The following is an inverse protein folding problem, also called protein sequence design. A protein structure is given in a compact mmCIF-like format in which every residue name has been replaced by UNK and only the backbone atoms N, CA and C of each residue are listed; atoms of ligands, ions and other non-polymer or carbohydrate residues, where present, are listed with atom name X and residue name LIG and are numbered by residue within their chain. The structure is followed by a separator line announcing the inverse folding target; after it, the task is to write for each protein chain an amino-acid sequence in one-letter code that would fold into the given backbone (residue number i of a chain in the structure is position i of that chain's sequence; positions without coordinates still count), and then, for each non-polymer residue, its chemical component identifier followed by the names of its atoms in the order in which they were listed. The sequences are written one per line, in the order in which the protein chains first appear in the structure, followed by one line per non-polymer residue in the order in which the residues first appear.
data_IF_370479403402
#
_entry.id   IF_370479403402
#
_cell.length_a   1.000
_cell.length_b   1.000
_cell.length_c   1.000
_cell.angle_alpha   90.00
_cell.angle_beta   90.00
_cell.angle_gamma   90.00
#
_symmetry.space_group_name_H-M   'P 1'
#
loop_
_entity.id
_entity.type
_entity.pdbx_description
1 polymer ?
#
# COMPACT_ATOMS: atom_id res chain seq x y z
N UNK A 1 25.30 -0.11 36.41
CA UNK A 1 25.21 -1.35 36.33
C UNK A 1 24.97 -1.56 34.21
N UNK A 2 25.75 -0.65 33.52
CA UNK A 2 25.32 -0.33 32.40
C UNK A 2 26.59 0.22 31.79
N UNK A 3 27.16 -1.14 31.73
CA UNK A 3 28.98 -0.94 30.75
C UNK A 3 28.78 -2.42 30.37
N UNK A 4 28.71 -2.75 29.16
CA UNK A 4 28.76 -3.73 28.25
C UNK A 4 28.06 -3.67 27.02
N UNK A 5 27.84 -2.19 26.15
CA UNK A 5 27.53 -2.12 24.93
C UNK A 5 28.84 -1.76 23.85
N UNK A 6 30.07 -1.36 24.21
CA UNK A 6 31.07 -0.88 23.17
C UNK A 6 32.10 -2.02 23.39
N UNK A 7 32.09 -3.10 22.77
CA UNK A 7 33.49 -3.73 21.84
C UNK A 7 32.64 -4.32 21.10
N UNK A 8 33.03 -4.32 19.95
CA UNK A 8 33.39 -5.15 18.69
C UNK A 8 33.34 -4.64 17.30
N UNK A 9 34.51 -4.01 17.48
CA UNK A 9 35.39 -3.56 15.63
C UNK A 9 35.31 -5.25 14.86
N UNK A 10 34.99 -5.10 13.60
CA UNK A 10 34.99 -6.12 12.58
C UNK A 10 34.95 -7.60 12.60
N UNK A 11 33.93 -7.91 12.98
CA UNK A 11 33.53 -9.27 12.98
C UNK A 11 32.37 -9.85 12.09
N UNK A 12 32.60 -10.45 10.92
CA UNK A 12 31.85 -10.79 10.16
C UNK A 12 30.37 -10.37 10.09
N UNK A 13 29.94 -9.52 9.26
CA UNK A 13 28.26 -9.43 9.28
C UNK A 13 27.49 -10.22 9.88
N UNK A 14 27.17 -9.99 11.03
CA UNK A 14 26.77 -10.73 12.04
C UNK A 14 24.99 -10.18 11.69
N UNK A 15 24.20 -11.51 11.82
CA UNK A 15 22.53 -10.65 11.65
C UNK A 15 22.59 -9.71 12.31
N UNK A 16 21.74 -8.61 11.51
CA UNK A 16 21.20 -8.09 12.31
C UNK A 16 19.20 -7.92 11.77
N UNK A 17 18.82 -7.63 12.82
CA UNK A 17 17.16 -7.31 12.63
C UNK A 17 16.89 -6.06 11.83
N UNK A 18 17.69 -4.89 11.71
CA UNK A 18 17.49 -4.08 11.42
C UNK A 18 18.18 -4.11 9.81
N UNK A 19 17.41 -2.78 9.14
CA UNK A 19 17.48 -2.99 7.31
C UNK A 19 17.69 -1.99 7.30
N UNK A 20 18.77 -1.85 5.80
CA UNK A 20 18.83 -0.42 5.34
C UNK A 20 17.87 0.01 4.26
N UNK A 21 17.24 -1.12 3.70
CA UNK A 21 16.12 -0.81 2.42
C UNK A 21 15.05 -1.26 2.45
N UNK A 22 13.79 -1.29 2.95
CA UNK A 22 12.60 -1.63 3.08
C UNK A 22 12.13 -2.48 1.47
N UNK A 23 12.66 -1.78 0.65
CA UNK A 23 12.71 -3.13 -0.80
C UNK A 23 12.64 -4.05 -0.90
N UNK A 24 13.61 -4.50 -0.15
CA UNK A 24 13.97 -6.34 0.28
C UNK A 24 13.30 -6.65 0.73
N UNK A 25 12.36 -6.38 1.82
CA UNK A 25 11.91 -7.21 2.58
C UNK A 25 10.34 -6.75 1.80
N UNK A 26 9.61 -6.30 1.40
CA UNK A 26 8.96 -5.96 0.48
C UNK A 26 8.80 -6.69 -0.57
N UNK A 27 9.42 -6.95 -1.45
CA UNK A 27 9.99 -8.01 -2.25
C UNK A 27 9.41 -9.27 -1.58
N UNK A 28 10.45 -9.73 -0.62
CA UNK A 28 10.10 -11.18 0.38
C UNK A 28 8.71 -11.35 0.48
N UNK A 29 8.20 -9.72 1.21
CA UNK A 29 6.87 -10.42 1.84
C UNK A 29 5.63 -10.73 0.63
N UNK A 30 5.42 -9.89 -0.89
CA UNK A 30 4.99 -10.23 -1.32
C UNK A 30 5.01 -11.51 -2.18
N UNK A 31 6.42 -12.09 -2.14
CA UNK A 31 6.51 -13.56 -2.66
C UNK A 31 5.88 -14.78 -1.83
N UNK A 32 5.87 -14.35 -0.67
CA UNK A 32 5.37 -15.28 0.00
C UNK A 32 4.29 -15.41 0.94
N UNK A 33 3.88 -14.13 0.99
CA UNK A 33 2.36 -13.65 1.80
C UNK A 33 1.28 -13.17 0.81
N UNK A 34 1.76 -12.59 -0.17
CA UNK A 34 0.64 -11.62 -0.42
C UNK A 34 0.57 -12.65 -2.18
N UNK A 35 1.43 -13.42 -2.53
CA UNK A 35 1.39 -14.02 -3.68
C UNK A 35 0.68 -15.47 -3.91
N UNK A 36 1.02 -15.66 -2.53
CA UNK A 36 0.75 -17.13 -2.04
C UNK A 36 1.86 -18.35 -2.33
N UNK A 37 2.71 -18.67 -1.74
CA UNK A 37 2.63 -20.08 -1.54
C UNK A 37 4.05 -20.21 -2.20
N UNK A 38 4.92 -19.51 -2.36
CA UNK A 38 6.22 -19.93 -2.67
C UNK A 38 7.17 -20.96 -1.61
N UNK A 39 7.40 -21.61 -2.36
CA UNK A 39 8.88 -22.61 -1.28
C UNK A 39 9.62 -22.07 -1.52
N UNK A 40 10.56 -22.42 -1.03
CA UNK A 40 12.44 -22.35 -0.79
C UNK A 40 12.85 -22.37 -1.83
N UNK A 41 12.63 -23.43 -2.93
CA UNK A 41 13.10 -23.81 -3.58
C UNK A 41 12.77 -23.26 -5.18
N UNK A 42 11.47 -22.47 -4.79
CA UNK A 42 11.02 -21.40 -5.82
C UNK A 42 11.27 -20.11 -5.95
N UNK A 43 12.03 -19.72 -4.91
CA UNK A 43 12.97 -18.48 -4.90
C UNK A 43 14.31 -18.55 -5.57
N UNK A 44 14.31 -17.84 -6.61
CA UNK A 44 15.42 -18.01 -7.18
C UNK A 44 15.79 -16.09 -7.52
N UNK A 45 15.45 -15.61 -7.12
CA UNK A 45 15.83 -14.21 -6.69
C UNK A 45 17.17 -13.99 -6.52
N UNK A 46 17.65 -14.06 -5.85
CA UNK A 46 18.32 -14.11 -4.34
C UNK A 46 19.20 -14.83 -4.45
N UNK A 47 20.51 -15.56 -3.59
CA UNK A 47 21.42 -16.58 -3.16
C UNK A 47 20.52 -16.79 -1.93
N UNK A 48 20.81 -18.16 -1.71
CA UNK A 48 19.58 -18.99 0.13
C UNK A 48 20.95 -17.88 1.06
N UNK A 49 20.99 -17.53 1.45
CA UNK A 49 21.58 -17.19 2.27
C UNK A 49 20.94 -15.14 2.95
N UNK A 50 20.90 -14.97 1.51
CA UNK A 50 20.01 -13.77 1.47
C UNK A 50 18.87 -13.86 2.22
N UNK A 51 17.82 -14.97 1.88
CA UNK A 51 16.39 -15.49 1.81
C UNK A 51 16.55 -15.82 3.16
N UNK A 52 17.71 -16.74 3.90
CA UNK A 52 17.23 -16.98 5.13
C UNK A 52 17.93 -15.61 5.94
N UNK A 53 18.26 -14.93 5.97
CA UNK A 53 18.70 -13.39 6.20
C UNK A 53 17.10 -12.74 6.63
N UNK A 54 16.67 -12.39 5.48
CA UNK A 54 15.38 -11.75 5.66
C UNK A 54 14.12 -12.83 6.11
N UNK A 55 13.70 -13.51 5.96
CA UNK A 55 13.10 -14.76 6.74
C UNK A 55 13.61 -14.46 8.22
N UNK A 56 14.85 -14.54 8.62
CA UNK A 56 14.75 -14.24 10.03
C UNK A 56 14.57 -13.01 10.21
N UNK A 57 14.85 -11.96 9.75
CA UNK A 57 13.72 -10.80 10.39
C UNK A 57 12.35 -10.35 10.63
N UNK A 58 12.08 -11.31 9.03
CA UNK A 58 10.40 -11.30 9.35
C UNK A 58 10.25 -11.98 10.39
N UNK A 59 10.85 -12.85 11.12
CA UNK A 59 10.09 -13.95 12.01
C UNK A 59 10.72 -13.27 13.11
N UNK A 60 11.91 -12.11 13.88
CA UNK A 60 11.86 -11.46 14.64
C UNK A 60 10.60 -10.57 14.61
N UNK A 61 9.73 -9.90 13.64
CA UNK A 61 8.83 -9.27 14.03
C UNK A 61 7.62 -9.90 13.89
N UNK A 62 7.09 -10.65 13.09
CA UNK A 62 6.41 -11.43 13.12
C UNK A 62 5.90 -12.72 13.57
N UNK A 63 6.74 -12.89 13.82
CA UNK A 63 7.06 -14.95 14.87
C UNK A 63 5.81 -15.29 14.98
N UNK A 64 5.15 -14.67 15.62
CA UNK A 64 3.61 -15.16 16.60
C UNK A 64 2.18 -15.02 15.79
N UNK A 65 2.50 -14.28 14.61
CA UNK A 65 1.70 -14.02 13.14
C UNK A 65 2.37 -15.22 12.12
N UNK A 66 3.26 -16.07 12.37
CA UNK A 66 3.87 -16.33 11.44
C UNK A 66 3.38 -18.18 11.29
N UNK A 67 2.45 -18.75 10.63
CA UNK A 67 2.81 -20.60 10.47
C UNK A 67 3.28 -20.91 9.23
N UNK A 68 2.99 -22.62 9.29
CA UNK A 68 3.73 -23.02 8.49
C UNK A 68 2.53 -24.54 8.13
N UNK A 69 2.73 -24.84 7.02
CA UNK A 69 2.39 -26.69 6.51
C UNK A 69 3.34 -26.99 6.02
N UNK A 70 2.91 -28.68 5.93
CA UNK A 70 4.17 -29.64 5.03
C UNK A 70 3.34 -30.00 4.22
N UNK A 71 3.14 -29.75 2.93
CA UNK A 71 2.32 -31.00 1.87
C UNK A 71 3.52 -31.61 1.37
N UNK A 72 3.25 -32.16 -0.12
CA UNK A 72 3.92 -33.26 -0.43
C UNK A 72 4.89 -32.20 -1.72
N UNK A 73 4.89 -31.05 -2.04
CA UNK A 73 5.46 -29.88 -2.53
C UNK A 73 6.34 -29.12 -2.13
N UNK A 74 6.33 -29.28 -0.15
CA UNK A 74 7.49 -28.68 0.53
C UNK A 74 6.98 -27.87 1.61
N UNK A 75 7.85 -27.25 2.34
CA UNK A 75 7.41 -26.35 3.92
C UNK A 75 6.34 -25.50 3.07
N UNK A 76 5.46 -25.23 3.43
CA UNK A 76 5.09 -23.39 3.12
C UNK A 76 4.89 -22.24 4.51
N UNK A 77 5.34 -21.00 4.14
CA UNK A 77 5.25 -20.79 5.25
C UNK A 77 4.16 -19.16 4.79
N UNK A 78 3.23 -19.44 5.94
CA UNK A 78 1.81 -18.33 5.49
C UNK A 78 1.75 -17.12 7.06
N UNK A 79 0.58 -15.94 7.00
CA UNK A 79 0.61 -15.30 7.69
C UNK A 79 -0.91 -16.01 8.32
N UNK A 80 -0.88 -16.47 9.71
CA UNK A 80 -1.77 -16.86 10.64
C UNK A 80 -2.27 -15.84 11.55
N UNK A 81 -2.87 -15.10 11.52
CA UNK A 81 -3.53 -13.83 11.41
C UNK A 81 -4.75 -13.65 12.17
N UNK A 82 -5.85 -13.71 13.59
CA UNK A 82 -6.83 -13.76 13.96
C UNK A 82 -7.41 -12.32 14.20
N UNK A 83 -8.24 -11.69 12.91
CA UNK A 83 -8.12 -10.01 13.20
C UNK A 83 -8.99 -9.72 14.24
N UNK A 84 -9.52 -10.31 15.00
CA UNK A 84 -10.00 -9.92 16.23
C UNK A 84 -9.15 -9.61 17.45
N UNK A 85 -8.11 -10.68 17.67
CA UNK A 85 -6.57 -10.69 18.52
C UNK A 85 -6.02 -9.17 17.94
N UNK A 86 -5.56 -8.82 16.90
CA UNK A 86 -4.93 -7.99 16.42
C UNK A 86 -5.37 -6.65 16.47
N UNK A 87 -4.84 -5.62 17.59
CA UNK A 87 -5.22 -4.28 17.82
C UNK A 87 -4.39 -3.59 16.93
N UNK A 88 -3.62 -3.61 16.62
CA UNK A 88 -2.07 -3.26 15.76
C UNK A 88 -1.73 -3.72 14.78
N UNK A 89 -1.70 -3.44 13.40
CA UNK A 89 -0.59 -4.25 12.30
C UNK A 89 0.39 -4.65 12.64
N UNK A 90 1.07 -5.29 13.06
CA UNK A 90 2.27 -6.06 13.20
C UNK A 90 3.23 -6.09 12.25
N UNK A 91 2.88 -5.25 11.17
CA UNK A 91 3.97 -5.33 10.21
C UNK A 91 4.24 -3.82 9.97
N UNK A 92 4.05 -2.82 10.94
CA UNK A 92 4.34 -1.62 11.12
C UNK A 92 5.47 -1.85 11.96
N UNK A 93 6.65 -2.74 12.67
CA UNK A 93 7.82 -2.97 13.08
C UNK A 93 8.48 -3.18 11.73
N UNK A 94 8.11 -3.17 11.01
CA UNK A 94 9.13 -3.59 9.45
C UNK A 94 9.76 -2.22 9.14
N UNK A 95 9.19 -1.18 9.74
CA UNK A 95 9.32 -0.06 9.01
C UNK A 95 10.02 0.54 10.33
N UNK A 96 9.68 0.21 11.47
CA UNK A 96 10.30 0.65 12.65
C UNK A 96 12.20 0.19 12.66
N UNK A 97 11.98 -0.80 12.06
CA UNK A 97 13.68 -1.59 11.59
C UNK A 97 14.50 -0.77 10.90
N UNK A 98 14.43 0.39 10.91
CA UNK A 98 15.21 0.86 10.30
C UNK A 98 16.92 1.21 10.50
N UNK A 99 17.81 0.77 9.96
CA UNK A 99 19.22 1.10 10.28
C UNK A 99 19.58 2.05 10.22
N UNK A 100 20.24 2.82 11.12
CA UNK A 100 21.13 3.91 11.09
C UNK A 100 22.41 3.92 11.15
N UNK A 101 23.76 4.86 10.92
CA UNK A 101 24.53 4.71 10.95
C UNK A 101 25.42 5.01 12.50
N UNK A 102 26.64 4.88 13.05
CA UNK A 102 26.83 5.76 14.23
C UNK A 102 26.88 7.08 14.06
N UNK A 103 27.08 7.76 12.87
CA UNK A 103 27.20 9.20 12.96
C UNK A 103 25.74 9.60 12.58
N UNK A 104 24.92 9.06 12.07
CA UNK A 104 23.43 9.80 12.05
C UNK A 104 22.71 9.55 13.63
N UNK A 105 23.17 8.38 14.38
CA UNK A 105 22.48 8.85 15.70
C UNK A 105 23.42 9.80 16.42
N UNK A 106 24.78 9.70 16.68
CA UNK A 106 25.90 11.01 17.11
C UNK A 106 24.79 12.37 16.58
N UNK A 107 24.75 12.45 15.54
CA UNK A 107 24.32 13.88 15.17
C UNK A 107 23.16 14.13 15.28
N UNK A 108 22.25 13.50 15.71
CA UNK A 108 20.82 13.38 15.46
C UNK A 108 20.58 14.01 17.17
N UNK A 109 21.73 13.70 18.00
CA UNK A 109 21.02 13.59 19.66
C UNK A 109 22.04 15.73 19.24
N UNK A 110 23.11 15.29 19.29
CA UNK A 110 23.95 16.22 20.18
C UNK A 110 23.80 17.96 19.07
N UNK A 111 22.87 17.52 17.70
CA UNK A 111 22.36 18.70 17.01
C UNK A 111 20.85 19.12 17.53
N UNK A 112 20.28 18.19 17.99
CA UNK A 112 18.83 18.68 18.75
C UNK A 112 19.08 18.71 20.17
N UNK A 113 20.14 18.34 21.04
CA UNK A 113 20.62 19.17 21.91
C UNK A 113 20.79 20.40 21.84
N UNK A 114 22.27 20.72 21.11
CA UNK A 114 22.28 22.10 21.10
C UNK A 114 21.59 22.94 20.29
N UNK A 115 20.80 22.39 20.05
CA UNK A 115 19.42 23.77 19.58
C UNK A 115 18.22 23.81 20.47
N UNK A 116 17.98 22.48 21.38
CA UNK A 116 17.00 22.72 22.45
C UNK A 116 16.62 23.93 22.93
N UNK A 117 17.77 24.62 23.19
CA UNK A 117 17.09 26.10 23.65
C UNK A 117 16.72 27.04 23.00
N UNK A 118 16.39 26.63 21.80
CA UNK A 118 15.68 27.67 20.49
C UNK A 118 16.91 28.47 19.93
N UNK A 119 18.10 28.58 20.27
CA UNK A 119 18.90 29.52 19.69
C UNK A 119 19.64 28.91 18.32
N UNK A 120 19.40 30.20 17.49
CA UNK A 120 20.45 29.66 16.48
C UNK A 120 21.97 29.63 16.19
N UNK A 121 21.90 28.79 15.40
CA UNK A 121 23.63 28.44 15.38
C UNK A 121 24.10 28.22 14.10
N UNK A 122 25.15 28.83 14.03
CA UNK A 122 25.60 28.25 12.43
C UNK A 122 26.33 27.10 12.34
N UNK A 123 26.91 26.18 11.24
CA UNK A 123 27.17 24.96 10.95
C UNK A 123 28.50 25.18 11.69
N UNK A 124 29.34 25.87 11.59
CA UNK A 124 30.98 26.40 12.19
C UNK A 124 30.28 26.07 13.71
N UNK A 125 29.72 26.95 14.49
CA UNK A 125 29.45 26.79 15.91
C UNK A 125 29.15 25.52 15.93
N UNK A 126 28.07 24.82 15.28
CA UNK A 126 27.87 23.60 15.92
C UNK A 126 28.40 21.80 16.28
N UNK A 127 29.68 22.43 14.84
CA UNK A 127 30.83 21.15 14.53
C UNK A 127 31.58 21.45 15.47
N UNK A 128 31.82 22.86 15.98
CA UNK A 128 32.85 23.41 17.47
C UNK A 128 32.55 22.79 18.26
N UNK A 129 31.10 23.01 18.73
CA UNK A 129 30.40 23.13 20.24
C UNK A 129 29.91 20.95 20.15
N UNK A 130 30.23 20.61 18.83
CA UNK A 130 30.23 18.75 19.03
C UNK A 130 31.24 18.81 19.55
N UNK A 131 32.70 19.22 19.20
CA UNK A 131 33.91 18.52 19.39
C UNK A 131 34.15 18.79 21.00
N UNK A 132 33.97 20.60 21.20
CA UNK A 132 34.13 20.60 22.63
C UNK A 132 33.70 19.93 23.92
N UNK A 133 32.09 20.26 23.29
CA UNK A 133 31.15 20.15 24.40
C UNK A 133 30.66 18.42 24.86
N UNK A 134 31.20 17.37 23.77
CA UNK A 134 30.73 15.97 23.51
C UNK A 134 31.84 15.35 24.03
N UNK A 135 32.53 15.46 22.20
CA UNK A 135 33.44 14.89 21.65
C UNK A 135 34.50 14.78 22.65
N UNK A 136 35.36 15.60 23.50
CA UNK A 136 36.39 16.14 23.67
C UNK A 136 36.72 14.73 24.99
N UNK A 137 35.43 14.23 25.76
CA UNK A 137 35.70 13.40 27.05
C UNK A 137 35.61 12.05 26.36
N UNK A 138 35.91 11.93 25.15
CA UNK A 138 36.01 10.40 24.64
C UNK A 138 37.27 10.37 23.78
N UNK A 139 38.06 9.05 24.22
CA UNK A 139 38.84 8.75 23.38
C UNK A 139 38.81 8.20 22.01
N UNK A 140 37.82 8.60 21.22
CA UNK A 140 37.05 8.19 19.80
C UNK A 140 37.51 8.93 18.25
N UNK A 141 37.96 7.93 17.59
CA UNK A 141 38.56 8.25 16.54
C UNK A 141 37.57 8.86 15.45
N UNK A 142 36.19 9.08 15.69
CA UNK A 142 35.61 9.98 15.03
C UNK A 142 34.96 11.26 15.43
N UNK A 143 35.50 12.07 14.87
CA UNK A 143 34.86 13.92 14.44
C UNK A 143 34.38 13.97 13.71
N UNK A 144 32.74 14.72 13.62
CA UNK A 144 32.01 14.89 11.94
C UNK A 144 32.85 16.43 11.49
N UNK A 145 32.95 15.95 10.35
CA UNK A 145 33.49 17.54 9.58
C UNK A 145 32.58 18.32 9.40
N UNK A 146 32.64 19.31 8.97
CA UNK A 146 31.58 20.69 8.73
C UNK A 146 30.39 20.45 7.46
N UNK A 147 30.51 19.53 6.80
CA UNK A 147 30.59 19.03 5.44
C UNK A 147 29.24 17.83 5.71
N UNK A 148 29.61 17.20 6.79
CA UNK A 148 28.32 16.01 7.38
C UNK A 148 27.66 16.83 8.19
N UNK A 149 27.84 17.60 9.19
CA UNK A 149 27.12 18.60 9.86
C UNK A 149 25.88 19.12 9.10
N UNK A 150 26.39 19.71 8.29
CA UNK A 150 26.32 21.02 7.22
C UNK A 150 24.78 19.96 6.32
N UNK A 151 24.93 18.35 6.00
CA UNK A 151 24.03 17.75 5.05
C UNK A 151 23.12 17.01 6.11
N UNK A 152 23.50 17.29 7.56
CA UNK A 152 22.65 16.56 8.44
C UNK A 152 21.64 17.59 8.90
N UNK A 153 21.75 19.17 8.85
CA UNK A 153 21.11 19.78 9.38
C UNK A 153 20.44 20.02 7.92
N UNK A 154 20.67 20.30 6.89
CA UNK A 154 19.97 20.47 5.80
C UNK A 154 18.58 19.13 5.60
N UNK A 155 19.43 18.15 5.51
CA UNK A 155 18.24 17.00 5.97
C UNK A 155 17.31 17.30 7.08
N UNK A 156 17.53 17.49 8.44
CA UNK A 156 16.48 18.25 9.08
C UNK A 156 15.28 18.98 9.02
N UNK A 157 16.08 20.44 8.07
CA UNK A 157 15.27 21.63 7.56
C UNK A 157 14.21 20.61 6.13
N UNK A 158 14.64 19.86 5.39
CA UNK A 158 13.98 19.19 4.67
C UNK A 158 12.67 18.46 5.56
N UNK A 159 12.91 17.74 6.24
CA UNK A 159 12.02 17.00 6.92
C UNK A 159 11.03 17.83 8.31
N UNK A 160 11.74 19.43 8.23
CA UNK A 160 10.82 20.22 9.13
C UNK A 160 11.19 20.23 10.41
N UNK A 161 12.35 19.65 10.88
CA UNK A 161 12.26 19.55 11.94
C UNK A 161 13.29 20.52 12.85
N UNK A 162 14.15 21.40 11.68
CA UNK A 162 14.80 22.65 11.85
C UNK A 162 14.22 23.33 11.03
N UNK A 163 14.59 24.72 11.14
CA UNK A 163 14.38 25.88 10.00
C UNK A 163 15.61 26.22 9.93
N UNK A 164 16.38 27.47 9.12
CA UNK A 164 17.54 27.87 8.71
C UNK A 164 16.90 29.59 8.65
N UNK A 165 18.18 30.51 8.92
CA UNK A 165 17.68 32.11 8.58
C UNK A 165 18.96 32.85 8.18
N UNK A 166 19.24 33.32 6.64
CA UNK A 166 20.36 33.82 6.54
C UNK A 166 20.64 35.09 6.76
N UNK A 167 22.02 35.57 7.98
CA UNK A 167 22.23 36.49 8.63
C UNK A 167 23.33 36.89 8.00
N UNK A 168 23.38 38.08 7.39
CA UNK A 168 24.77 38.30 6.65
C UNK A 168 25.15 37.53 5.54
N UNK A 169 26.51 36.52 5.60
CA UNK A 169 27.27 36.15 4.63
C UNK A 169 26.79 34.03 5.57
N UNK A 170 26.09 34.24 6.29
CA UNK A 170 26.26 32.99 7.28
C UNK A 170 24.56 32.42 7.58
N UNK A 171 24.74 31.10 7.51
CA UNK A 171 23.46 30.47 8.01
C UNK A 171 22.86 29.97 9.13
N UNK A 172 22.11 30.39 9.63
CA UNK A 172 21.69 29.83 11.20
C UNK A 172 20.62 28.79 11.42
N UNK A 173 20.87 27.54 12.04
CA UNK A 173 19.74 26.84 11.91
C UNK A 173 19.26 26.72 13.41
N UNK A 174 18.04 26.59 13.72
CA UNK A 174 17.18 26.18 14.73
C UNK A 174 16.04 25.53 15.03
N UNK A 175 15.85 24.88 16.09
CA UNK A 175 14.36 24.37 16.27
C UNK A 175 12.86 24.75 15.69
N UNK A 176 12.60 23.92 14.57
CA UNK A 176 11.14 24.54 14.75
C UNK A 176 10.33 24.25 15.72
N UNK A 177 9.38 25.34 16.19
CA UNK A 177 8.56 25.54 17.06
C UNK A 177 7.52 24.93 16.79
N UNK A 178 7.49 24.34 15.59
CA UNK A 178 6.36 23.45 15.50
C UNK A 178 5.49 22.40 16.16
N UNK A 179 5.17 22.57 17.43
CA UNK A 179 5.04 21.28 18.25
C UNK A 179 3.28 20.90 17.89
N UNK A 180 3.08 19.75 17.61
CA UNK A 180 2.07 18.89 17.39
C UNK A 180 1.36 18.21 18.64
N UNK A 181 0.46 19.23 19.73
CA UNK A 181 -0.10 18.45 20.86
C UNK A 181 -0.60 17.04 20.27
N UNK A 182 -0.09 16.09 20.26
CA UNK A 182 -0.56 14.38 19.71
C UNK A 182 -1.45 13.78 21.14
N UNK A 183 -1.65 14.59 22.19
CA UNK A 183 -2.36 13.55 23.09
C UNK A 183 -4.08 14.27 22.85
N UNK A 184 -4.63 15.37 22.57
CA UNK A 184 -5.74 15.07 21.93
C UNK A 184 -5.72 13.76 20.92
N UNK A 185 -5.25 13.72 19.81
CA UNK A 185 -5.10 13.21 18.37
C UNK A 185 -4.84 11.33 18.93
N UNK A 186 -4.50 10.89 19.96
CA UNK A 186 -4.21 9.94 20.29
C UNK A 186 -5.45 8.54 19.87
N UNK A 187 -6.59 8.85 20.19
CA UNK A 187 -7.74 8.23 19.42
C UNK A 187 -7.92 8.08 18.16
N UNK A 188 -7.68 9.44 17.39
CA UNK A 188 -7.62 9.64 15.80
C UNK A 188 -6.82 8.27 15.44
N UNK A 189 -5.43 8.76 15.82
CA UNK A 189 -4.21 8.00 15.45
C UNK A 189 -4.55 6.47 15.61
N UNK A 190 -4.79 5.97 16.40
CA UNK A 190 -4.97 4.43 16.43
C UNK A 190 -6.10 4.41 15.65
N UNK A 191 -6.90 4.38 15.45
CA UNK A 191 -8.40 4.41 14.65
C UNK A 191 -7.82 4.51 12.81
N UNK A 192 -7.36 5.59 12.45
CA UNK A 192 -6.82 5.87 11.65
C UNK A 192 -5.28 5.17 11.14
N UNK A 193 -4.55 4.40 12.01
CA UNK A 193 -3.29 3.72 11.79
C UNK A 193 -4.02 2.73 11.38
N UNK A 194 -5.30 1.89 11.25
CA UNK A 194 -5.38 0.92 11.14
C UNK A 194 -6.82 0.81 9.88
N UNK A 195 -7.90 2.13 9.73
CA UNK A 195 -8.55 2.25 9.03
C UNK A 195 -8.18 2.89 7.38
N UNK A 196 -7.20 3.96 7.66
CA UNK A 196 -6.86 4.53 6.48
C UNK A 196 -5.22 4.16 5.51
N UNK A 197 -5.34 4.70 4.46
CA UNK A 197 -3.80 3.99 3.95
C UNK A 197 -2.90 4.76 4.83
N UNK A 198 -1.48 4.38 4.53
CA UNK A 198 -0.27 5.06 5.16
C UNK A 198 -0.64 4.78 6.89
N UNK A 199 -1.26 3.71 6.99
CA UNK A 199 -1.05 3.90 8.51
C UNK A 199 0.09 3.31 9.50
N UNK A 200 0.89 3.48 9.03
CA UNK A 200 2.68 3.43 9.66
C UNK A 200 2.42 4.53 10.24
N UNK A 201 2.24 5.93 9.95
CA UNK A 201 2.91 7.48 9.82
C UNK A 201 1.91 7.34 11.25
N UNK A 202 0.57 6.88 11.28
CA UNK A 202 -0.03 6.78 12.37
C UNK A 202 0.84 5.90 14.02
N UNK A 203 0.73 4.95 13.31
CA UNK A 203 1.93 4.04 14.05
C UNK A 203 2.84 4.97 14.72
N UNK A 204 4.28 5.76 14.03
CA UNK A 204 5.09 6.10 14.41
C UNK A 204 4.29 7.36 15.58
N UNK A 205 3.08 7.76 15.23
CA UNK A 205 2.53 9.19 16.15
C UNK A 205 1.95 8.53 17.28
N UNK A 206 1.89 7.15 17.83
CA UNK A 206 1.27 6.49 18.90
C UNK A 206 2.48 6.01 19.76
N UNK A 207 3.55 5.78 19.04
CA UNK A 207 4.99 5.61 19.69
C UNK A 207 5.61 6.61 20.50
N UNK A 208 4.62 7.81 20.11
CA UNK A 208 5.13 9.06 21.29
C UNK A 208 4.16 9.50 22.43
N UNK A 209 2.86 8.65 21.94
CA UNK A 209 2.22 8.82 23.37
C UNK A 209 2.38 8.38 24.75
N UNK A 210 1.64 8.80 25.84
CA UNK A 210 2.03 8.12 27.07
C UNK A 210 1.11 7.03 27.52
N UNK A 211 -0.20 6.79 26.69
CA UNK A 211 -0.86 5.71 26.60
C UNK A 211 -1.38 5.40 25.32
N UNK A 212 -1.72 3.89 25.35
CA UNK A 212 -1.92 3.15 23.67
C UNK A 212 -3.26 3.29 23.54
N UNK A 213 -4.60 3.84 22.66
CA UNK A 213 -5.75 3.56 22.44
C UNK A 213 -6.38 2.31 22.21
N UNK A 214 -5.80 0.72 22.89
CA UNK A 214 -6.08 -0.51 22.36
C UNK A 214 -7.79 -0.95 22.97
N UNK A 215 -8.51 -0.48 22.40
CA UNK A 215 -10.15 -0.52 22.26
C UNK A 215 -10.63 -0.67 20.84
N UNK A 216 -10.19 -0.08 19.80
CA UNK A 216 -10.57 -0.52 18.16
C UNK A 216 -9.91 -1.96 17.86
N UNK A 217 -11.14 -2.26 17.23
CA UNK A 217 -11.23 -4.06 16.78
C UNK A 217 -11.86 -4.12 15.50
N UNK A 218 -10.94 -4.70 14.66
CA UNK A 218 -11.39 -4.78 12.75
C UNK A 218 -11.62 -6.19 12.71
N UNK A 219 -13.06 -6.08 12.08
CA UNK A 219 -12.96 -7.22 11.57
C UNK A 219 -12.91 -8.11 10.25
N UNK A 220 -12.70 -7.27 9.48
CA UNK A 220 -12.08 -7.36 7.93
C UNK A 220 -10.50 -6.13 8.34
N UNK A 221 -9.54 -6.76 8.58
CA UNK A 221 -8.75 -5.77 8.64
C UNK A 221 -7.64 -6.25 7.34
N UNK A 222 -7.61 -5.26 6.63
CA UNK A 222 -6.35 -5.52 5.48
C UNK A 222 -5.11 -4.74 5.73
N UNK A 223 -4.27 -5.44 6.53
CA UNK A 223 -3.08 -5.20 7.26
C UNK A 223 -1.95 -5.10 5.80
N UNK A 224 -2.16 -6.15 5.12
CA UNK A 224 -0.89 -5.90 3.78
C UNK A 224 -0.67 -4.35 2.79
N UNK A 225 -1.36 -3.46 2.97
CA UNK A 225 -1.42 -2.19 2.55
C UNK A 225 -0.26 -1.49 3.14
N UNK A 226 0.62 -2.13 4.12
CA UNK A 226 1.66 -1.56 4.23
C UNK A 226 2.67 -1.68 3.95
N UNK A 227 3.31 -2.66 3.33
CA UNK A 227 4.01 -2.80 2.20
C UNK A 227 4.12 -1.95 1.39
N UNK A 228 2.89 -1.05 0.87
CA UNK A 228 2.73 -0.40 -0.06
C UNK A 228 3.05 1.27 0.02
N UNK A 229 3.21 1.31 1.32
CA UNK A 229 3.29 2.84 1.61
C UNK A 229 4.29 3.54 1.39
N UNK A 230 5.16 3.22 0.89
CA UNK A 230 6.42 3.84 0.28
C UNK A 230 6.02 4.55 -1.23
N UNK A 231 5.52 3.82 -1.93
CA UNK A 231 5.34 3.58 -3.44
C UNK A 231 3.79 4.74 -2.96
N UNK A 232 2.91 4.49 -2.41
CA UNK A 232 1.96 5.58 -2.07
C UNK A 232 2.28 6.84 -1.89
N UNK A 233 3.23 6.90 -1.29
CA UNK A 233 3.35 8.55 -0.61
C UNK A 233 3.95 8.86 -1.89
N UNK A 234 4.98 8.34 -2.72
CA UNK A 234 5.23 8.94 -3.88
C UNK A 234 4.13 8.99 -5.05
N UNK A 235 3.35 7.84 -5.08
CA UNK A 235 1.92 8.36 -5.75
C UNK A 235 1.46 9.71 -6.01
N UNK A 236 1.24 9.88 -4.24
CA UNK A 236 0.21 11.04 -3.68
C UNK A 236 1.46 12.33 -3.84
N UNK A 237 2.42 11.97 -3.41
CA UNK A 237 3.59 13.52 -4.28
C UNK A 237 3.13 13.90 -5.43
N UNK A 238 2.80 12.85 -6.13
CA UNK A 238 3.14 12.99 -7.84
C UNK A 238 1.63 13.63 -8.01
N UNK A 239 0.45 13.17 -7.45
CA UNK A 239 -0.75 13.40 -8.10
C UNK A 239 -1.14 14.97 -7.44
N UNK A 240 -0.23 15.26 -6.56
CA UNK A 240 -0.72 17.09 -5.59
C UNK A 240 0.08 17.58 -6.22
N UNK A 241 1.13 17.02 -7.00
CA UNK A 241 2.40 18.31 -7.38
C UNK A 241 1.96 18.36 -9.35
N UNK A 242 0.96 17.57 -9.70
CA UNK A 242 0.69 17.36 -10.87
C UNK A 242 1.54 16.92 -11.98
N UNK A 243 2.96 15.53 -11.32
CA UNK A 243 3.91 15.43 -12.19
C UNK A 243 4.03 13.82 -12.64
N UNK A 244 4.43 13.32 -13.44
CA UNK A 244 4.64 11.96 -13.89
C UNK A 244 5.32 11.34 -12.95
N UNK A 245 4.55 10.10 -13.22
CA UNK A 245 6.01 8.97 -11.93
C UNK A 245 6.27 7.85 -13.15
N UNK A 246 7.94 8.01 -12.65
CA UNK A 246 8.55 7.05 -13.38
C UNK A 246 8.26 5.55 -12.52
N UNK A 247 7.81 4.36 -13.23
CA UNK A 247 7.64 2.94 -12.02
C UNK A 247 7.89 1.86 -13.19
N UNK A 248 8.48 0.99 -11.78
CA UNK A 248 9.17 -0.01 -12.50
C UNK A 248 7.61 -1.74 -12.44
N UNK A 249 7.41 -1.80 -12.76
CA UNK A 249 5.99 -2.48 -12.67
C UNK A 249 6.44 -4.11 -12.92
N UNK A 250 6.32 -5.11 -12.28
CA UNK A 250 6.67 -6.69 -12.49
C UNK A 250 5.32 -7.84 -12.66
N UNK A 251 4.70 -7.64 -13.41
CA UNK A 251 3.61 -8.42 -13.48
C UNK A 251 4.10 -10.21 -12.98
N UNK A 252 3.94 -10.58 -11.94
CA UNK A 252 3.48 -11.82 -11.80
C UNK A 252 3.69 -13.58 -12.86
N UNK A 253 3.56 -12.84 -14.32
CA UNK A 253 2.73 -13.69 -15.31
C UNK A 253 4.40 -13.74 -16.28
N UNK A 254 4.57 -12.36 -16.11
CA UNK A 254 6.24 -12.24 -17.06
C UNK A 254 7.69 -12.11 -16.31
N UNK A 255 7.46 -12.30 -15.07
CA UNK A 255 8.33 -11.85 -14.82
C UNK A 255 10.05 -11.05 -15.13
N UNK A 256 9.53 -10.07 -16.27
CA UNK A 256 10.38 -9.03 -16.41
C UNK A 256 9.13 -7.69 -16.02
N UNK A 257 10.43 -6.84 -14.98
CA UNK A 257 10.35 -5.51 -14.50
C UNK A 257 10.38 -4.84 -16.11
N UNK A 258 9.06 -4.01 -16.03
CA UNK A 258 8.88 -3.16 -16.91
C UNK A 258 8.50 -1.91 -16.65
N UNK A 259 9.59 -0.67 -17.51
CA UNK A 259 9.30 0.76 -16.97
C UNK A 259 8.16 1.66 -17.39
N UNK A 260 7.19 2.45 -17.05
CA UNK A 260 6.28 2.86 -17.23
C UNK A 260 6.30 4.49 -16.77
N UNK A 261 6.15 5.27 -17.73
CA UNK A 261 5.62 6.82 -17.20
C UNK A 261 5.10 6.61 -17.49
N UNK A 262 3.56 7.17 -16.20
CA UNK A 262 2.54 7.25 -16.02
C UNK A 262 2.10 8.73 -15.40
N UNK A 263 0.73 9.47 -15.45
CA UNK A 263 0.49 10.39 -14.70
C UNK A 263 -0.41 9.59 -13.64
N UNK A 264 -0.27 9.94 -12.74
CA UNK A 264 -1.06 9.37 -11.42
C UNK A 264 -2.55 9.84 -11.46
N UNK A 265 -3.53 9.40 -11.09
CA UNK A 265 -5.01 10.10 -11.36
C UNK A 265 -5.81 9.77 -10.05
N UNK A 266 -5.91 8.60 -9.89
CA UNK A 266 -6.49 7.98 -8.49
C UNK A 266 -5.89 6.76 -8.08
N UNK A 267 -6.30 6.63 -6.82
CA UNK A 267 -5.76 5.01 -5.78
C UNK A 267 -7.56 4.37 -5.94
N UNK A 268 -7.40 3.49 -5.98
CA UNK A 268 -8.39 2.45 -5.77
C UNK A 268 -8.35 1.51 -4.53
N UNK A 269 -9.00 1.36 -3.49
CA UNK A 269 -8.89 0.22 -2.55
C UNK A 269 -10.17 -0.78 -2.73
N UNK A 270 -9.74 -2.10 -2.33
CA UNK A 270 -11.27 -2.80 -3.12
C UNK A 270 -11.13 -3.05 -1.36
N UNK A 271 -13.16 -2.66 -1.25
CA UNK A 271 -13.49 -3.56 0.00
C UNK A 271 -13.66 -4.38 0.29
N UNK A 272 -13.45 -5.68 -0.10
CA UNK A 272 -13.49 -6.70 -0.19
C UNK A 272 -12.15 -7.70 -0.29
N UNK A 273 -11.25 -7.64 -1.00
CA UNK A 273 -9.67 -7.84 -0.84
C UNK A 273 -9.11 -7.06 -0.14
N UNK A 274 -9.18 -6.00 0.13
CA UNK A 274 -7.93 -5.33 0.41
C UNK A 274 -6.78 -4.59 -0.81
N UNK A 275 -7.12 -5.11 -1.75
CA UNK A 275 -6.01 -5.39 -2.77
C UNK A 275 -6.14 -3.37 -3.66
N UNK A 276 -5.05 -2.75 -3.41
CA UNK A 276 -4.74 -1.31 -4.10
C UNK A 276 -4.58 -1.39 -5.80
N UNK A 277 -4.96 -0.43 -6.11
CA UNK A 277 -5.22 -0.13 -7.73
C UNK A 277 -4.29 1.05 -7.73
N UNK A 278 -2.97 1.77 -8.83
CA UNK A 278 -3.12 3.19 -9.14
C UNK A 278 -4.32 2.64 -10.42
N UNK A 279 -5.18 4.22 -10.72
CA UNK A 279 -5.46 4.53 -12.14
C UNK A 279 -4.77 5.44 -12.55
N UNK A 280 -3.90 5.24 -13.52
CA UNK A 280 -2.93 6.20 -14.49
C UNK A 280 -3.30 6.69 -15.70
N UNK A 281 -2.55 7.73 -16.24
CA UNK A 281 -2.50 7.68 -17.47
C UNK A 281 -0.85 7.39 -18.06
N UNK A 282 -1.23 6.29 -19.03
CA UNK A 282 0.26 5.98 -19.64
C UNK A 282 0.52 6.49 -20.52
N UNK A 283 1.69 7.11 -20.35
CA UNK A 283 2.67 7.96 -21.82
C UNK A 283 2.39 6.46 -23.31
N UNK A 284 3.15 5.15 -22.73
CA UNK A 284 3.18 4.50 -23.68
C UNK A 284 1.55 3.65 -24.32
N UNK A 285 0.64 3.87 -23.67
CA UNK A 285 -0.38 2.94 -23.82
C UNK A 285 -1.26 3.93 -24.68
N UNK A 286 -1.54 5.34 -24.08
CA UNK A 286 -1.93 7.02 -24.50
C UNK A 286 -3.39 6.41 -24.13
N UNK A 287 -3.54 6.07 -22.57
CA UNK A 287 -4.74 5.86 -22.07
C UNK A 287 -4.76 5.26 -20.97
N UNK A 288 -5.78 5.58 -20.12
CA UNK A 288 -6.24 5.47 -19.18
C UNK A 288 -5.80 3.62 -18.55
N UNK A 289 -5.24 3.58 -17.14
CA UNK A 289 -4.69 1.70 -17.37
C UNK A 289 -4.76 1.30 -15.54
N UNK A 290 -5.32 0.69 -15.29
CA UNK A 290 -4.65 0.02 -13.95
C UNK A 290 -3.73 -0.42 -13.59
N UNK A 291 -2.71 0.34 -12.45
CA UNK A 291 -2.04 -0.57 -12.05
C UNK A 291 -2.07 -1.10 -10.31
N UNK A 292 -1.50 -2.54 -10.84
CA UNK A 292 -1.67 -3.44 -9.14
C UNK A 292 -0.80 -2.67 -8.09
N UNK A 293 -0.77 -1.85 -7.17
CA UNK A 293 -0.07 -1.76 -6.41
C UNK A 293 1.20 -2.34 -5.85
N UNK A 294 1.21 -3.65 -5.47
CA UNK A 294 1.65 -4.64 -5.21
C UNK A 294 2.42 -5.16 -6.31
N UNK A 295 2.46 -4.82 -7.64
CA UNK A 295 3.00 -5.28 -8.45
C UNK A 295 4.19 -4.02 -9.17
N UNK A 296 3.92 -3.08 -8.35
CA UNK A 296 4.96 -1.63 -8.80
C UNK A 296 5.55 -2.48 -7.85
N UNK A 297 7.40 -1.81 -8.09
CA UNK A 297 8.66 -2.20 -7.18
C UNK A 297 9.11 -0.76 -6.88
N UNK A 298 9.16 0.16 -7.59
CA UNK A 298 9.56 1.63 -7.41
C UNK A 298 8.94 2.51 -7.88
N UNK A 299 9.02 3.69 -7.59
CA UNK A 299 7.98 4.89 -7.97
C UNK A 299 8.87 6.18 -7.73
N UNK A 300 9.12 7.07 -8.36
CA UNK A 300 9.95 7.65 -8.74
C UNK A 300 9.15 9.43 -9.57
N UNK A 301 9.79 10.70 -8.70
CA UNK A 301 8.40 11.35 -9.41
C UNK A 301 9.34 11.82 -10.62
N UNK A 302 8.55 12.50 -11.72
CA UNK A 302 9.10 12.25 -12.81
C UNK A 302 8.91 13.87 -13.56
N UNK A 303 8.88 14.50 -14.73
CA UNK A 303 8.07 15.54 -15.49
C UNK A 303 7.23 16.31 -15.05
N UNK A 304 6.73 17.86 -14.81
CA UNK A 304 5.66 18.08 -14.33
C UNK A 304 4.86 17.70 -15.98
N UNK A 305 3.13 17.92 -15.59
CA UNK A 305 1.80 17.53 -16.49
C UNK A 305 1.68 18.62 -16.85
N UNK A 306 2.34 19.49 -17.81
CA UNK A 306 1.72 20.52 -18.30
C UNK A 306 0.04 21.34 -18.15
N UNK A 307 -0.59 19.57 -19.00
CA UNK A 307 -2.04 19.62 -19.54
C UNK A 307 -2.95 18.76 -17.98
N UNK A 308 -2.55 18.51 -17.00
CA UNK A 308 -3.04 17.84 -16.53
C UNK A 308 -4.71 17.78 -16.07
N UNK A 309 -5.44 19.27 -15.94
CA UNK A 309 -6.81 19.18 -16.20
C UNK A 309 -7.27 18.37 -17.71
N UNK A 310 -6.65 18.55 -18.62
CA UNK A 310 -7.30 17.50 -19.79
C UNK A 310 -7.25 16.01 -19.47
N UNK A 311 -6.60 15.69 -18.60
CA UNK A 311 -6.05 14.33 -18.18
C UNK A 311 -7.11 13.77 -17.42
N UNK A 312 -7.37 14.93 -16.29
CA UNK A 312 -8.20 14.56 -15.07
C UNK A 312 -9.74 14.84 -15.53
N UNK A 313 -10.36 15.77 -16.31
CA UNK A 313 -10.97 15.29 -16.85
C UNK A 313 -11.55 14.25 -17.95
N UNK A 314 -10.76 14.03 -18.60
CA UNK A 314 -10.86 12.14 -19.16
C UNK A 314 -10.74 11.47 -18.27
N UNK A 315 -10.37 11.20 -17.48
CA UNK A 315 -10.11 10.46 -16.33
C UNK A 315 -11.90 10.48 -15.40
N UNK A 316 -12.40 11.57 -15.06
CA UNK A 316 -14.01 11.62 -14.26
C UNK A 316 -14.85 10.70 -15.54
N UNK A 317 -14.76 11.30 -16.27
CA UNK A 317 -15.75 10.66 -18.07
C UNK A 317 -15.20 9.19 -17.84
N UNK A 318 -14.29 8.91 -17.71
CA UNK A 318 -13.87 7.54 -17.58
C UNK A 318 -14.43 6.81 -16.37
N UNK A 319 -14.49 7.40 -15.43
CA UNK A 319 -14.77 6.74 -13.97
C UNK A 319 -16.41 6.84 -13.99
N UNK A 320 -17.05 7.13 -14.59
CA UNK A 320 -18.48 7.55 -14.87
C UNK A 320 -18.96 6.20 -15.79
N UNK A 321 -17.93 5.07 -16.20
CA UNK A 321 -18.30 4.22 -17.41
C UNK A 321 -17.33 2.91 -16.61
N UNK A 322 -17.05 3.14 -15.28
CA UNK A 322 -16.44 2.07 -14.40
C UNK A 322 -16.98 0.89 -13.76
N UNK A 323 -17.36 -0.23 -14.33
CA UNK A 323 -17.68 -1.29 -12.91
C UNK A 323 -16.53 -1.58 -11.82
N UNK A 324 -15.62 -1.64 -11.79
CA UNK A 324 -14.39 -2.40 -11.50
C UNK A 324 -12.96 -1.83 -11.90
N UNK A 325 -12.05 -2.46 -11.94
CA UNK A 325 -10.80 -2.05 -12.06
C UNK A 325 -9.70 -3.07 -13.56
N UNK A 326 -10.90 -2.73 -14.49
CA UNK A 326 -10.11 -2.85 -15.72
C UNK A 326 -10.89 -2.18 -16.53
N UNK A 327 -9.96 -1.49 -17.60
CA UNK A 327 -10.33 -0.40 -18.87
C UNK A 327 -10.67 -1.04 -19.89
N UNK A 328 -10.90 -2.69 -20.11
CA UNK A 328 -11.50 -3.10 -21.44
C UNK A 328 -10.06 -3.12 -21.86
N UNK A 329 -10.54 -3.90 -23.26
CA UNK A 329 -9.30 -4.27 -24.23
C UNK A 329 -10.00 -3.19 -25.35
N UNK A 330 -11.04 -2.68 -25.66
CA UNK A 330 -11.97 -1.84 -27.00
C UNK A 330 -11.36 -0.28 -25.93
N UNK A 331 -11.87 0.47 -27.00
CA UNK A 331 -12.73 1.85 -27.06
C UNK A 331 -13.89 2.38 -26.69
N UNK A 332 -14.55 1.57 -27.30
CA UNK A 332 -16.08 1.38 -27.13
C UNK A 332 -16.46 0.76 -25.88
N UNK A 333 -17.64 1.27 -25.32
CA UNK A 333 -18.09 0.58 -23.89
C UNK A 333 -18.93 -0.75 -24.48
N UNK A 334 -18.75 -1.62 -23.48
CA UNK A 334 -19.84 -2.46 -23.43
C UNK A 334 -21.54 -2.29 -22.70
N UNK A 335 -22.28 -2.49 -23.85
CA UNK A 335 -23.80 -2.69 -23.34
C UNK A 335 -24.31 -3.81 -22.61
N UNK A 336 -24.98 -4.07 -21.58
CA UNK A 336 -25.10 -4.98 -20.68
C UNK A 336 -27.06 -4.17 -20.00
N UNK A 337 -27.81 -5.21 -20.97
CA UNK A 337 -29.01 -5.75 -20.05
C UNK A 337 -29.41 -6.82 -19.50
N UNK A 338 -29.91 -6.98 -18.82
CA UNK A 338 -30.18 -8.28 -17.40
C UNK A 338 -32.26 -7.85 -16.65
N UNK A 339 -33.10 -8.58 -17.22
CA UNK A 339 -34.40 -8.71 -17.09
C UNK A 339 -33.92 -9.69 -15.71
N UNK A 340 -34.49 -9.43 -14.76
CA UNK A 340 -34.94 -9.93 -13.38
C UNK A 340 -36.42 -10.41 -12.47
N UNK A 341 -36.76 -11.42 -12.67
CA UNK A 341 -37.81 -11.94 -11.88
C UNK A 341 -37.61 -11.40 -10.67
N UNK A 342 -38.52 -10.35 -9.87
CA UNK A 342 -39.13 -10.54 -8.78
C UNK A 342 -39.92 -10.48 -8.05
N UNK A 343 -40.63 -11.31 -7.24
CA UNK A 343 -41.60 -12.01 -6.60
C UNK A 343 -42.49 -11.17 -5.69
N UNK A 344 -44.21 -11.40 -5.72
CA UNK A 344 -44.89 -11.04 -4.52
C UNK A 344 -43.72 -10.80 -3.62
N UNK A 345 -43.98 -10.04 -3.12
CA UNK A 345 -42.93 -9.87 -1.12
C UNK A 345 -41.96 -9.73 -1.22
N UNK A 346 -41.22 -9.91 -2.69
CA UNK A 346 -40.24 -9.97 -2.77
C UNK A 346 -39.33 -8.65 -2.89
N UNK A 347 -39.50 -7.32 -2.27
CA UNK A 347 -39.09 -6.26 -2.63
C UNK A 347 -37.71 -5.83 -2.31
N UNK A 348 -37.27 -7.05 -1.17
CA UNK A 348 -35.38 -6.60 -1.03
C UNK A 348 -34.73 -7.07 -2.48
N UNK A 349 -35.14 -7.52 -3.18
CA UNK A 349 -34.70 -7.90 -4.39
C UNK A 349 -34.02 -6.57 -5.03
N UNK A 350 -35.70 -5.87 -5.72
CA UNK A 350 -35.45 -4.47 -6.19
C UNK A 350 -34.91 -3.33 -5.60
N UNK A 351 -34.61 -3.70 -4.11
CA UNK A 351 -34.07 -2.57 -3.58
C UNK A 351 -32.42 -2.88 -3.39
N UNK A 352 -31.57 -4.01 -3.25
CA UNK A 352 -30.54 -4.97 -3.61
C UNK A 352 -30.03 -4.24 -5.08
N UNK A 353 -30.86 -4.89 -6.25
CA UNK A 353 -30.70 -3.79 -7.39
C UNK A 353 -30.16 -2.39 -7.37
N UNK A 354 -31.08 -1.63 -6.84
CA UNK A 354 -30.85 -0.25 -6.95
C UNK A 354 -29.78 0.12 -6.30
N UNK A 355 -29.62 -0.45 -4.96
CA UNK A 355 -28.36 -0.11 -4.28
C UNK A 355 -27.13 -0.93 -5.08
N UNK A 356 -26.89 -2.08 -5.63
CA UNK A 356 -25.51 -2.49 -6.47
C UNK A 356 -25.40 -1.87 -7.82
N UNK A 357 -26.54 -1.16 -8.46
CA UNK A 357 -26.11 -1.22 -9.78
C UNK A 357 -25.13 -0.26 -10.41
N UNK A 358 -24.34 0.63 -9.63
CA UNK A 358 -23.31 1.33 -9.83
C UNK A 358 -23.40 2.36 -10.62
N UNK A 359 -23.07 2.34 -11.62
CA UNK A 359 -23.45 3.10 -12.92
C UNK A 359 -24.39 2.86 -13.41
N UNK A 360 -25.34 1.49 -13.25
CA UNK A 360 -26.19 1.52 -14.71
C UNK A 360 -27.51 1.89 -14.20
N UNK A 361 -28.57 1.33 -14.42
CA UNK A 361 -30.19 2.06 -14.37
C UNK A 361 -30.71 0.59 -14.27
N UNK A 362 -31.91 0.80 -13.05
CA UNK A 362 -33.04 0.03 -12.84
C UNK A 362 -34.35 0.38 -13.32
N UNK A 363 -34.82 -0.51 -14.07
CA UNK A 363 -36.59 0.65 -14.39
C UNK A 363 -37.37 -0.99 -14.12
N UNK A 364 -38.64 -0.50 -14.28
CA UNK A 364 -39.74 -1.57 -13.64
C UNK A 364 -39.86 -1.98 -15.35
N UNK A 365 -40.02 -3.15 -15.82
CA UNK A 365 -41.08 -3.36 -16.83
C UNK A 365 -42.70 -3.86 -16.51
N UNK A 366 -42.91 -4.73 -15.35
CA UNK A 366 -43.90 -4.99 -14.98
C UNK A 366 -43.90 -4.75 -13.89
N UNK A 367 -45.26 -5.31 -13.25
CA UNK A 367 -45.23 -5.77 -11.70
C UNK A 367 -44.32 -6.61 -11.03
N UNK A 368 -43.92 -7.72 -11.47
CA UNK A 368 -42.93 -8.89 -11.26
C UNK A 368 -41.47 -8.57 -11.83
N UNK A 369 -41.17 -7.95 -13.18
CA UNK A 369 -39.98 -7.21 -13.78
C UNK A 369 -39.32 -6.56 -13.61
N UNK A 370 -37.88 -6.89 -13.31
CA UNK A 370 -36.92 -5.54 -13.51
C UNK A 370 -35.90 -5.52 -14.70
N UNK A 371 -35.50 -4.56 -15.33
CA UNK A 371 -34.60 -4.41 -16.31
C UNK A 371 -33.64 -3.62 -15.91
N UNK A 372 -32.27 -4.31 -15.03
CA UNK A 372 -31.10 -3.40 -15.13
C UNK A 372 -30.44 -3.27 -16.64
N UNK A 373 -29.63 -1.85 -16.65
CA UNK A 373 -29.00 -1.82 -18.22
C UNK A 373 -27.89 -1.12 -17.87
N UNK A 374 -26.49 -0.86 -18.29
CA UNK A 374 -25.48 0.02 -18.03
C UNK A 374 -24.52 -0.36 -19.57
N UNK A 375 -24.11 1.22 -19.66
CA UNK A 375 -22.86 0.63 -20.30
C UNK A 375 -21.54 1.24 -19.66
N UNK A 376 -20.67 0.03 -19.91
CA UNK A 376 -19.48 -0.39 -19.00
C UNK A 376 -17.75 -0.59 -19.77
N UNK A 377 -17.05 -0.07 -19.20
CA UNK A 377 -15.25 -0.42 -19.80
C UNK A 377 -15.16 -1.78 -19.96
N UNK A 378 -15.67 -2.71 -19.67
CA UNK A 378 -15.71 -3.49 -19.07
C UNK A 378 -16.70 -4.84 -18.53
N UNK A 379 -17.58 -5.29 -19.72
CA UNK A 379 -18.23 -6.23 -18.82
C UNK A 379 -18.45 -7.42 -18.19
N UNK A 380 -17.33 -8.46 -18.36
CA UNK A 380 -17.00 -9.16 -17.82
C UNK A 380 -16.53 -8.89 -16.33
N UNK A 381 -16.13 -7.19 -15.84
CA UNK A 381 -16.20 -7.36 -14.53
C UNK A 381 -17.60 -7.34 -13.77
N UNK A 382 -18.53 -7.35 -14.53
CA UNK A 382 -19.97 -8.09 -13.75
C UNK A 382 -20.25 -9.27 -13.79
N UNK A 383 -19.54 -10.20 -14.23
CA UNK A 383 -20.03 -11.57 -14.09
C UNK A 383 -20.38 -12.10 -12.85
N UNK A 384 -19.60 -11.84 -11.87
CA UNK A 384 -19.51 -12.24 -10.23
C UNK A 384 -20.69 -11.69 -9.78
N UNK A 385 -21.01 -10.32 -10.09
CA UNK A 385 -22.48 -9.95 -9.29
C UNK A 385 -23.68 -10.14 -10.30
N UNK A 386 -23.82 -10.43 -11.33
CA UNK A 386 -24.72 -11.48 -12.05
C UNK A 386 -25.02 -12.56 -11.95
N UNK A 387 -24.10 -13.50 -11.67
CA UNK A 387 -24.00 -14.68 -10.59
C UNK A 387 -24.81 -15.04 -9.68
N UNK A 388 -24.68 -13.45 -8.92
CA UNK A 388 -25.82 -13.66 -7.64
C UNK A 388 -26.92 -13.13 -8.08
N UNK A 389 -27.39 -13.21 -8.88
CA UNK A 389 -29.23 -13.38 -9.47
C UNK A 389 -29.52 -14.51 -10.42
N UNK A 390 -28.37 -15.45 -10.26
CA UNK A 390 -28.84 -16.90 -10.89
C UNK A 390 -30.15 -17.10 -10.29
N UNK A 391 -30.87 -17.84 -11.04
CA UNK A 391 -32.32 -18.12 -10.69
C UNK A 391 -33.22 -17.50 -11.26
N UNK A 392 -33.02 -16.18 -11.11
CA UNK A 392 -34.35 -15.06 -11.15
C UNK A 392 -34.05 -14.21 -12.75
N UNK A 393 -33.18 -14.43 -12.98
CA UNK A 393 -32.71 -13.92 -14.62
C UNK A 393 -33.39 -14.87 -15.60
N UNK A 394 -34.27 -13.85 -15.95
CA UNK A 394 -35.17 -14.34 -17.49
C UNK A 394 -34.18 -13.97 -18.55
N UNK A 395 -33.82 -12.48 -18.59
CA UNK A 395 -32.52 -12.66 -19.58
C UNK A 395 -31.60 -12.07 -20.03
N UNK A 396 -30.11 -12.31 -20.22
CA UNK A 396 -29.26 -11.22 -19.95
C UNK A 396 -28.42 -11.38 -21.63
N UNK A 397 -28.53 -10.22 -21.88
CA UNK A 397 -28.33 -9.71 -23.02
C UNK A 397 -26.48 -8.83 -23.35
N UNK A 398 -25.35 -8.85 -23.89
CA UNK A 398 -24.08 -7.72 -24.13
C UNK A 398 -23.87 -8.09 -25.19
N UNK A 399 -23.31 -6.71 -25.73
CA UNK A 399 -22.56 -6.82 -26.85
C UNK A 399 -21.18 -7.13 -27.06
N UNK A 400 -20.62 -7.51 -26.01
CA UNK A 400 -19.75 -8.83 -25.30
C UNK A 400 -19.94 -10.08 -25.43
N UNK A 401 -19.74 -10.60 -26.57
CA UNK A 401 -20.01 -12.19 -26.65
C UNK A 401 -19.53 -13.05 -25.66
N UNK A 402 -18.38 -12.67 -25.06
CA UNK A 402 -17.13 -13.80 -24.27
C UNK A 402 -18.66 -13.34 -22.74
N UNK A 403 -18.94 -12.45 -22.46
CA UNK A 403 -19.79 -12.33 -20.98
C UNK A 403 -20.64 -13.25 -21.13
N UNK A 404 -21.58 -13.30 -22.31
CA UNK A 404 -23.46 -14.34 -22.39
C UNK A 404 -22.27 -15.54 -22.22
N UNK A 405 -21.52 -16.02 -23.46
CA UNK A 405 -21.26 -17.33 -23.21
C UNK A 405 -20.85 -17.38 -21.71
N UNK A 406 -19.67 -16.90 -21.21
CA UNK A 406 -19.29 -17.43 -20.01
C UNK A 406 -20.65 -17.86 -18.79
N UNK A 407 -21.20 -16.76 -19.23
CA UNK A 407 -22.20 -16.64 -18.07
C UNK A 407 -23.34 -17.78 -18.00
N UNK A 408 -23.73 -17.99 -19.64
CA UNK A 408 -24.29 -19.60 -20.02
C UNK A 408 -23.64 -21.05 -19.46
N UNK A 409 -22.25 -21.16 -19.99
CA UNK A 409 -21.50 -21.78 -19.84
C UNK A 409 -21.43 -22.55 -18.09
N UNK A 410 -21.45 -21.31 -17.47
CA UNK A 410 -21.37 -21.07 -15.80
C UNK A 410 -22.30 -22.01 -15.47
N UNK A 411 -23.75 -21.55 -16.26
CA UNK A 411 -24.89 -22.36 -15.98
C UNK A 411 -25.28 -23.93 -15.97
N UNK A 412 -24.70 -23.97 -17.42
CA UNK A 412 -24.97 -25.40 -17.38
C UNK A 412 -23.98 -26.27 -17.40
N UNK A 413 -22.96 -25.90 -16.51
CA UNK A 413 -21.85 -26.71 -15.49
C UNK A 413 -22.24 -26.68 -14.18
N UNK A 414 -23.65 -25.79 -14.04
CA UNK A 414 -24.10 -25.81 -12.61
C UNK A 414 -24.67 -26.69 -12.69
N UNK A 415 -25.60 -27.16 -13.50
CA UNK A 415 -27.02 -27.69 -14.36
C UNK A 415 -26.25 -29.40 -14.24
N UNK A 416 -25.36 -29.50 -14.95
CA UNK A 416 -24.64 -31.21 -15.09
C UNK A 416 -24.10 -31.57 -13.64
N UNK A 417 -23.84 -30.65 -12.96
CA UNK A 417 -23.08 -30.76 -10.92
C UNK A 417 -24.69 -31.34 -10.41
N UNK A 418 -25.78 -30.57 -10.75
CA UNK A 418 -26.66 -30.99 -9.40
C UNK A 418 -27.83 -31.48 -10.28
N UNK A 419 -27.68 -31.38 -11.60
CA UNK A 419 -29.22 -32.33 -12.63
C UNK A 419 -28.67 -33.60 -13.10
N UNK A 420 -27.04 -34.23 -12.47
CA UNK A 420 -26.91 -35.76 -12.60
C UNK A 420 -26.89 -36.65 -11.70
N UNK A 421 -28.43 -36.80 -11.29
CA UNK A 421 -29.34 -38.35 -10.65
C UNK A 421 -30.27 -38.27 -10.73
N UNK A 422 -31.41 -38.93 -12.16
CA UNK A 422 -32.76 -39.27 -11.67
C UNK A 422 -33.39 -39.71 -10.32
N UNK A 423 -32.82 -39.91 -9.34
CA UNK A 423 -33.09 -39.99 -7.77
C UNK A 423 -33.64 -39.24 -7.11
N UNK A 424 -33.27 -37.75 -7.89
CA UNK A 424 -33.77 -36.51 -6.98
C UNK A 424 -35.07 -35.94 -7.60
N UNK A 425 -36.29 -36.26 -7.99
CA UNK A 425 -37.67 -36.19 -8.05
C UNK A 425 -38.01 -37.34 -8.39
N UNK A 426 -38.70 -37.67 -6.78
CA UNK A 426 -40.03 -38.53 -6.99
C UNK A 426 -40.91 -37.69 -6.10
#
# INVERSE_FOLDING_TARGET
MLFEFWRWGVIGLAYSELIKNFKNIRSYMREFYVYGFKSREEYDAKSSRSYDNERRRMESWLGDYMSFRQDAAGKQVFLSVDSRNILHNPLYQAFKAKSFTRGDLLLHFYLLDLLAEGEARTVRELTECISTDYLAVFQSDYEPDESTVRKKLREYEQLGLLVSEKQGRELYYRRDTMFVGLGSWQEAAAFFSEAAPLGVIGSYLLDRGESCADFFGFKHHYMLRVLDSEILMTLLDCMTTHCFAELDVEPQKSGEARHHTVLPLKIYASTQTGRQYLLAHSKRFRKLVFFRMDFIHTAEPGAAAEQYGAYAERCERFMRRLWGVSTGGSHTLDHLEMTVYVGEGEEYITQRLKREKRCGTVTMVDEVTYRFAADVCDANEMLPWLRTFIGRIKSLTCTKRSVTDTFYSDLAAMQAMYGGDDDALS
#
